data_IF_129553957889
#
_entry.id   IF_129553957889
#
_cell.length_a   1.000
_cell.length_b   1.000
_cell.length_c   1.000
_cell.angle_alpha   90.00
_cell.angle_beta   90.00
_cell.angle_gamma   90.00
#
_symmetry.space_group_name_H-M   'P 1'
#
loop_
_entity.id
_entity.type
_entity.pdbx_description
1 polymer ?
#
# COMPACT_ATOMS: atom_id res chain seq x y z
N UNK A 1 -13.18 1.96 6.13
CA UNK A 1 -11.78 0.93 6.33
C UNK A 1 -10.88 0.96 5.28
N UNK A 2 -11.22 0.00 4.17
CA UNK A 2 -10.82 0.10 2.82
C UNK A 2 -9.96 1.09 1.90
N UNK A 3 -10.89 2.22 2.22
CA UNK A 3 -9.93 3.28 1.87
C UNK A 3 -8.44 3.80 2.83
N UNK A 4 -8.78 3.18 4.14
CA UNK A 4 -7.15 3.88 4.67
C UNK A 4 -6.54 2.79 4.69
N UNK A 5 -6.61 1.58 4.03
CA UNK A 5 -5.66 0.53 3.71
C UNK A 5 -5.30 1.23 2.24
N UNK A 6 -6.17 1.28 1.53
CA UNK A 6 -5.55 1.72 0.09
C UNK A 6 -4.83 2.99 0.17
N UNK A 7 -4.86 4.06 0.63
CA UNK A 7 -4.06 5.05 1.03
C UNK A 7 -2.78 4.37 1.94
N UNK A 8 -3.17 3.61 3.06
CA UNK A 8 -1.37 2.80 3.31
C UNK A 8 -0.69 2.35 2.28
N UNK A 9 -1.09 1.50 2.04
CA UNK A 9 -0.96 0.69 0.63
C UNK A 9 0.12 1.99 -0.98
N UNK A 10 -0.62 2.75 -1.18
CA UNK A 10 -0.23 3.73 -1.98
C UNK A 10 1.02 4.23 -1.80
N UNK A 11 1.03 4.95 -0.09
CA UNK A 11 1.82 5.40 0.36
C UNK A 11 3.27 4.35 0.87
N UNK A 12 2.99 3.30 1.06
CA UNK A 12 4.07 2.34 1.39
C UNK A 12 5.08 1.64 0.01
N UNK A 13 4.21 2.02 -1.47
CA UNK A 13 4.66 1.84 -2.69
C UNK A 13 5.44 3.16 -2.81
N UNK A 14 5.09 4.40 -2.13
CA UNK A 14 6.21 5.42 -2.98
C UNK A 14 6.88 5.90 -1.77
N UNK A 15 7.21 5.15 -0.39
CA UNK A 15 7.86 5.11 0.39
C UNK A 15 9.20 4.35 -0.22
N UNK A 16 8.84 3.44 -1.01
CA UNK A 16 9.69 1.93 -1.74
C UNK A 16 10.35 2.75 -2.83
N UNK A 17 10.05 3.94 -3.56
CA UNK A 17 10.36 4.22 -4.88
C UNK A 17 10.93 5.94 -4.96
N UNK A 18 10.59 6.42 -4.01
CA UNK A 18 10.78 7.91 -3.93
C UNK A 18 11.35 8.51 -1.98
N UNK A 19 12.91 8.38 -2.12
CA UNK A 19 13.09 8.76 -0.71
C UNK A 19 13.05 10.59 -0.50
N UNK A 20 11.79 10.77 -1.26
CA UNK A 20 11.63 12.28 -0.87
C UNK A 20 10.35 12.18 0.31
N UNK A 21 9.62 10.84 0.47
CA UNK A 21 8.76 10.82 0.70
C UNK A 21 9.19 9.77 2.23
N UNK A 22 8.62 9.85 3.36
CA UNK A 22 9.58 9.03 4.41
C UNK A 22 8.21 9.26 5.71
N UNK A 23 8.29 8.42 6.77
CA UNK A 23 7.85 8.49 7.90
C UNK A 23 8.22 9.83 9.32
N UNK A 24 7.34 10.07 9.99
CA UNK A 24 5.69 9.08 9.78
C UNK A 24 4.78 9.32 9.34
N UNK A 25 3.60 8.98 9.38
CA UNK A 25 2.10 8.84 8.34
C UNK A 25 1.26 9.36 9.60
N UNK A 26 0.71 10.68 8.79
CA UNK A 26 -0.59 11.00 9.75
C UNK A 26 -2.02 10.50 8.92
N UNK A 27 -2.82 10.30 9.74
CA UNK A 27 -3.80 9.16 8.79
C UNK A 27 -5.07 10.05 10.08
N UNK A 28 -6.03 10.47 9.21
CA UNK A 28 -7.31 11.00 9.77
C UNK A 28 -8.32 10.46 8.93
N UNK A 29 -9.58 9.38 9.69
CA UNK A 29 -10.55 8.85 8.79
C UNK A 29 -11.58 9.57 9.47
N UNK A 30 -12.62 10.60 8.21
CA UNK A 30 -13.33 11.42 8.93
C UNK A 30 -15.12 10.98 8.32
N UNK A 31 -15.76 10.20 9.61
CA UNK A 31 -16.88 9.84 9.34
C UNK A 31 -17.86 11.10 8.76
N UNK A 32 -19.18 11.18 8.01
CA UNK A 32 -19.99 12.00 7.79
C UNK A 32 -20.48 12.19 8.41
N UNK A 33 -21.06 13.45 9.02
CA UNK A 33 -22.12 13.94 9.63
C UNK A 33 -21.81 13.65 11.16
N UNK A 34 -20.41 13.01 11.78
CA UNK A 34 -19.83 12.83 13.05
C UNK A 34 -19.51 14.20 13.73
N UNK A 35 -19.03 14.98 12.79
CA UNK A 35 -17.90 16.51 13.49
C UNK A 35 -17.14 16.01 14.60
N UNK A 36 -16.47 15.01 14.54
CA UNK A 36 -15.37 14.76 14.95
C UNK A 36 -13.99 13.88 13.99
N UNK A 37 -13.27 14.30 14.81
CA UNK A 37 -11.80 13.97 14.40
C UNK A 37 -10.77 12.85 15.06
N UNK A 38 -12.00 12.11 16.10
CA UNK A 38 -11.28 11.29 16.93
C UNK A 38 -10.64 9.66 16.38
N UNK A 39 -10.84 9.34 14.79
CA UNK A 39 -10.14 8.28 14.27
C UNK A 39 -9.39 9.06 13.79
N UNK A 40 -7.70 9.24 14.44
CA UNK A 40 -6.55 10.03 14.47
C UNK A 40 -5.71 9.11 14.45
N UNK A 41 -4.61 8.67 13.99
CA UNK A 41 -3.51 7.58 14.16
C UNK A 41 -2.13 8.70 13.39
N UNK A 42 -1.39 8.59 14.36
CA UNK A 42 0.20 8.85 13.58
C UNK A 42 0.74 7.53 13.46
N UNK A 43 1.16 7.24 12.33
CA UNK A 43 1.96 5.87 12.26
C UNK A 43 3.71 5.71 12.01
N UNK A 44 4.48 5.55 13.21
CA UNK A 44 5.39 5.30 13.08
C UNK A 44 5.92 4.30 12.66
N UNK A 45 7.00 4.33 11.88
CA UNK A 45 8.20 3.20 11.04
C UNK A 45 8.14 2.03 11.71
N UNK A 46 7.57 1.88 12.76
CA UNK A 46 7.86 0.40 14.14
C UNK A 46 6.34 -0.26 13.92
N UNK A 47 5.31 0.97 13.62
CA UNK A 47 3.56 1.09 13.78
C UNK A 47 3.51 -1.11 13.25
N UNK A 48 2.76 -1.48 14.47
CA UNK A 48 2.78 -3.14 14.23
C UNK A 48 1.81 -3.02 13.53
N UNK A 49 0.72 -2.82 12.77
CA UNK A 49 -0.61 -2.76 11.73
C UNK A 49 0.53 -2.42 10.70
N UNK A 50 0.88 -1.18 10.82
CA UNK A 50 1.58 -1.04 9.21
C UNK A 50 2.44 -1.91 9.06
N UNK A 51 3.37 -2.30 9.59
CA UNK A 51 4.24 -3.60 9.24
C UNK A 51 3.54 -4.65 8.70
N UNK A 52 2.44 -5.26 9.58
CA UNK A 52 2.00 -6.06 8.77
C UNK A 52 1.03 -6.26 7.62
N UNK A 53 0.64 -5.12 7.48
CA UNK A 53 -0.17 -4.66 5.99
C UNK A 53 1.17 -4.80 5.28
N UNK A 54 1.87 -3.92 5.22
CA UNK A 54 3.05 -4.47 3.91
C UNK A 54 3.48 -5.29 3.72
N UNK A 55 3.87 -6.34 4.48
CA UNK A 55 4.40 -7.20 4.53
C UNK A 55 3.62 -8.20 3.42
N UNK A 56 1.90 -8.39 4.10
CA UNK A 56 1.00 -9.24 3.52
C UNK A 56 0.82 -8.26 2.24
N UNK A 57 0.67 -7.16 1.86
CA UNK A 57 0.62 -6.95 0.39
C UNK A 57 1.74 -7.46 -0.24
N UNK A 58 3.18 -7.03 0.03
CA UNK A 58 4.12 -7.60 -0.59
C UNK A 58 4.28 -8.84 -1.02
N UNK A 59 3.88 -9.87 0.11
CA UNK A 59 3.87 -11.24 -0.45
C UNK A 59 2.88 -11.66 -1.35
N UNK A 60 1.92 -10.88 -1.24
CA UNK A 60 0.35 -11.44 -2.47
C UNK A 60 1.09 -10.34 -3.76
N UNK A 61 1.83 -9.64 -3.92
CA UNK A 61 2.28 -8.82 -5.27
C UNK A 61 2.62 -9.82 -5.54
N UNK A 62 4.03 -10.05 -5.01
CA UNK A 62 4.81 -11.11 -5.49
C UNK A 62 4.23 -12.68 -6.14
N UNK A 63 3.41 -12.97 -5.24
CA UNK A 63 2.90 -14.51 -5.92
C UNK A 63 1.55 -14.03 -6.56
N UNK A 64 0.85 -13.07 -6.95
CA UNK A 64 0.16 -12.49 -8.15
C UNK A 64 1.14 -12.25 -9.42
N UNK A 65 2.49 -12.17 -9.40
CA UNK A 65 3.23 -11.36 -10.21
C UNK A 65 3.83 -13.13 -10.96
N UNK A 66 4.24 -14.36 -10.09
CA UNK A 66 4.39 -15.39 -10.27
C UNK A 66 3.59 -16.28 -11.37
N UNK A 67 2.58 -15.94 -10.62
CA UNK A 67 1.46 -16.34 -11.37
C UNK A 67 1.31 -16.56 -13.07
N UNK A 68 1.68 -15.17 -13.27
CA UNK A 68 1.55 -14.34 -14.72
C UNK A 68 1.88 -15.41 -15.21
N UNK A 69 1.72 -15.57 -17.13
CA UNK A 69 1.86 -16.50 -17.83
C UNK A 69 3.75 -15.66 -18.15
N UNK A 70 4.56 -16.66 -18.37
CA UNK A 70 5.68 -16.34 -18.94
C UNK A 70 5.86 -15.52 -20.31
N UNK A 71 6.27 -14.40 -20.64
CA UNK A 71 6.73 -13.53 -21.94
C UNK A 71 7.10 -14.70 -23.24
N UNK A 72 6.00 -14.62 -23.88
CA UNK A 72 6.73 -15.56 -25.25
C UNK A 72 7.06 -14.10 -26.60
N UNK A 73 8.14 -14.36 -25.97
CA UNK A 73 8.85 -13.36 -27.05
C UNK A 73 8.63 -13.08 -28.85
N UNK A 74 8.13 -14.70 -29.07
CA UNK A 74 8.05 -15.09 -30.32
C UNK A 74 6.59 -14.92 -31.03
N UNK A 75 5.72 -15.26 -29.98
CA UNK A 75 4.35 -14.87 -30.07
C UNK A 75 4.30 -13.33 -29.80
N UNK A 76 5.15 -12.95 -29.07
CA UNK A 76 4.63 -10.77 -28.99
C UNK A 76 5.11 -10.36 -30.21
N UNK A 77 6.22 -11.46 -30.88
CA UNK A 77 7.36 -10.32 -32.04
C UNK A 77 6.30 -10.95 -33.28
N UNK A 78 5.57 -11.50 -33.50
CA UNK A 78 4.90 -11.99 -34.43
C UNK A 78 3.61 -10.73 -35.31
N UNK A 79 3.37 -9.95 -36.45
CA UNK A 79 2.72 -9.28 -37.00
C UNK A 79 1.65 -9.73 -36.60
#
# INVERSE_FOLDING_TARGET
EEAAKCALISMDSTLKSNLSVGMPLDLLCYPGGSYSGDRRLRIEADNPYFKSLRGAWGERIKHAFRELPGLDWEQCAAK
#
